data_IF_478866843861
#
_entry.id   IF_478866843861
#
_cell.length_a   1.000
_cell.length_b   1.000
_cell.length_c   1.000
_cell.angle_alpha   90.00
_cell.angle_beta   90.00
_cell.angle_gamma   90.00
#
_symmetry.space_group_name_H-M   'P 1'
#
loop_
_entity.id
_entity.type
_entity.pdbx_description
1 polymer ?
#
# COMPACT_ATOMS: atom_id res chain seq x y z
N UNK A 1 6.39 3.71 16.77
CA UNK A 1 7.17 3.63 15.44
C UNK A 1 7.56 5.27 15.15
N UNK A 2 8.26 5.71 14.21
CA UNK A 2 8.55 6.45 13.85
C UNK A 2 7.71 6.96 12.50
N UNK A 3 7.22 7.98 12.01
CA UNK A 3 6.53 8.47 10.89
C UNK A 3 7.17 7.76 9.72
N UNK A 4 8.38 7.83 9.59
CA UNK A 4 9.37 7.64 8.68
C UNK A 4 9.10 6.31 8.46
N UNK A 5 9.26 5.30 9.26
CA UNK A 5 9.06 3.89 9.37
C UNK A 5 8.14 3.77 8.23
N UNK A 6 6.60 4.36 8.61
CA UNK A 6 5.50 3.82 8.07
C UNK A 6 5.23 4.68 6.99
N UNK A 7 5.94 5.98 6.57
CA UNK A 7 6.35 6.20 5.48
C UNK A 7 7.04 4.81 4.32
N UNK A 8 8.05 4.29 4.76
CA UNK A 8 8.95 3.65 3.97
C UNK A 8 7.99 2.51 3.56
N UNK A 9 7.14 1.86 4.83
CA UNK A 9 6.36 0.84 4.66
C UNK A 9 4.81 0.99 3.66
N UNK A 10 4.20 2.34 3.49
CA UNK A 10 3.64 2.53 2.61
C UNK A 10 3.89 2.65 1.09
N UNK A 11 5.27 3.12 0.69
CA UNK A 11 6.46 3.00 -0.65
C UNK A 11 6.56 1.47 -1.12
N UNK A 12 7.00 0.97 -0.01
CA UNK A 12 7.12 -0.16 -0.22
C UNK A 12 6.16 -1.33 -0.70
N UNK A 13 4.80 -1.14 -0.12
CA UNK A 13 3.68 -1.60 -0.63
C UNK A 13 2.98 -0.96 -2.17
N UNK A 14 2.86 0.51 -2.53
CA UNK A 14 2.79 1.03 -3.20
C UNK A 14 3.89 0.34 -4.23
N UNK A 15 4.95 -0.08 -4.34
CA UNK A 15 5.94 -0.30 -5.00
C UNK A 15 5.64 -1.55 -5.46
N UNK A 16 5.17 -2.45 -4.52
CA UNK A 16 4.94 -4.08 -4.34
C UNK A 16 3.54 -4.20 -5.08
N UNK A 17 2.13 -3.42 -5.19
CA UNK A 17 1.32 -2.61 -6.31
C UNK A 17 1.57 -3.06 -7.58
N UNK A 18 2.45 -2.28 -7.61
CA UNK A 18 3.38 -1.64 -9.40
C UNK A 18 3.63 -2.63 -9.67
N UNK A 19 4.67 -3.56 -9.03
CA UNK A 19 5.07 -4.44 -9.61
C UNK A 19 4.46 -5.82 -9.38
N UNK A 20 3.56 -6.20 -8.88
CA UNK A 20 2.36 -7.59 -9.09
C UNK A 20 1.59 -7.01 -10.61
N UNK A 21 1.25 -5.61 -11.00
CA UNK A 21 0.23 -5.45 -11.67
C UNK A 21 1.44 -5.57 -13.03
N UNK A 22 2.87 -5.14 -13.29
CA UNK A 22 3.76 -5.50 -14.18
C UNK A 22 4.31 -6.55 -14.27
N UNK A 23 4.56 -7.19 -13.13
CA UNK A 23 4.02 -8.75 -13.41
C UNK A 23 3.53 -9.35 -14.64
N UNK A 24 2.26 -9.11 -14.18
CA UNK A 24 0.88 -9.33 -14.75
C UNK A 24 0.91 -9.37 -16.81
N UNK A 25 1.52 -7.56 -16.55
CA UNK A 25 1.51 -7.46 -17.88
C UNK A 25 2.60 -8.09 -18.42
N UNK A 26 3.13 -7.86 -17.97
CA UNK A 26 4.35 -8.61 -19.38
C UNK A 26 4.76 -9.35 -19.68
N UNK A 27 3.73 -10.52 -19.53
CA UNK A 27 4.08 -11.87 -20.02
C UNK A 27 5.20 -12.66 -19.84
N UNK A 28 5.96 -12.12 -18.71
CA UNK A 28 7.10 -12.97 -18.57
C UNK A 28 6.27 -14.04 -17.82
N UNK A 29 5.59 -14.45 -16.91
CA UNK A 29 5.01 -15.57 -16.37
C UNK A 29 3.62 -15.79 -17.54
N UNK A 30 3.45 -17.46 -17.19
CA UNK A 30 2.28 -17.86 -17.56
C UNK A 30 1.05 -18.30 -16.35
N UNK A 31 0.65 -17.22 -15.44
CA UNK A 31 -0.02 -17.89 -14.42
C UNK A 31 -1.38 -18.42 -14.98
N UNK A 32 -1.80 -19.26 -14.31
CA UNK A 32 -3.22 -20.04 -14.59
C UNK A 32 -4.12 -18.63 -14.25
N UNK A 33 -5.85 -18.77 -14.69
CA UNK A 33 -7.02 -17.51 -14.13
C UNK A 33 -6.92 -17.44 -12.93
N UNK A 34 -6.65 -18.92 -12.02
CA UNK A 34 -6.80 -18.48 -10.46
C UNK A 34 -5.76 -17.83 -10.00
N UNK A 35 -4.43 -17.97 -10.44
CA UNK A 35 -3.44 -17.73 -10.22
C UNK A 35 -3.26 -16.35 -10.51
N UNK A 36 -3.72 -15.57 -11.72
CA UNK A 36 -3.71 -13.91 -12.40
C UNK A 36 -5.05 -13.40 -10.97
N UNK A 37 -6.37 -14.43 -10.69
CA UNK A 37 -7.04 -13.71 -9.69
C UNK A 37 -6.66 -13.95 -8.37
N UNK A 38 -5.53 -14.15 -8.08
CA UNK A 38 -4.92 -14.23 -6.97
C UNK A 38 -4.13 -13.43 -6.73
N UNK A 39 -2.88 -12.96 -8.00
CA UNK A 39 -1.96 -11.73 -8.01
C UNK A 39 -2.99 -10.52 -8.01
N UNK A 40 -4.47 -10.41 -8.60
CA UNK A 40 -4.92 -8.73 -8.79
C UNK A 40 -5.46 -8.87 -7.35
N UNK A 41 -6.33 -9.77 -6.29
CA UNK A 41 -6.81 -10.21 -4.78
C UNK A 41 -5.94 -9.57 -3.99
N UNK A 42 -4.46 -10.02 -4.20
CA UNK A 42 -3.63 -9.52 -3.35
C UNK A 42 -2.64 -7.89 -3.43
N UNK A 43 -2.68 -7.87 -4.95
CA UNK A 43 -2.49 -6.25 -5.42
C UNK A 43 -3.60 -5.34 -4.58
N UNK A 44 -5.23 -5.94 -4.65
CA UNK A 44 -5.78 -5.08 -4.00
C UNK A 44 -5.61 -5.02 -2.53
N UNK A 45 -5.39 -5.65 -1.95
CA UNK A 45 -5.62 -5.86 -0.30
C UNK A 45 -4.05 -5.39 -0.05
N UNK A 46 -3.31 -4.92 -0.45
CA UNK A 46 -2.02 -4.34 -0.24
C UNK A 46 -1.90 -2.94 -0.66
N UNK A 47 -3.01 -2.72 -1.47
CA UNK A 47 -3.14 -1.05 -1.96
C UNK A 47 -4.21 -0.20 -0.88
N UNK A 48 -4.69 -1.69 -0.01
CA UNK A 48 -5.97 -1.07 1.10
C UNK A 48 -5.05 -1.25 2.01
N UNK A 49 -3.88 -1.52 2.34
CA UNK A 49 -3.17 -1.31 3.27
C UNK A 49 -2.21 -0.35 3.55
N UNK A 50 -1.48 0.33 2.47
CA UNK A 50 -0.89 1.45 1.67
C UNK A 50 -1.90 2.34 2.04
N UNK A 51 -3.11 2.79 1.86
CA UNK A 51 -3.94 3.84 1.97
C UNK A 51 -4.27 3.98 3.42
N UNK A 52 -4.57 2.62 3.88
CA UNK A 52 -4.69 3.18 5.58
C UNK A 52 -3.92 3.39 6.45
N UNK A 53 -2.63 3.03 6.03
CA UNK A 53 -1.38 3.48 6.46
C UNK A 53 -1.05 5.17 6.73
N UNK A 54 -1.08 5.55 5.17
CA UNK A 54 -0.97 6.64 4.75
C UNK A 54 -2.40 7.42 5.50
N UNK A 55 -3.47 7.24 5.36
CA UNK A 55 -4.18 7.88 6.18
C UNK A 55 -4.64 7.85 7.55
N UNK A 56 -3.87 6.73 8.48
CA UNK A 56 -3.73 6.78 9.56
C UNK A 56 -2.24 8.11 10.11
N UNK A 57 -1.68 8.05 9.29
CA UNK A 57 -0.59 9.15 9.86
C UNK A 57 -0.94 10.28 9.03
N UNK A 58 -2.02 10.76 8.83
CA UNK A 58 -2.86 11.81 8.24
C UNK A 58 -3.43 12.51 9.73
N UNK A 59 -4.64 11.63 9.96
CA UNK A 59 -5.17 11.64 11.02
C UNK A 59 -4.50 12.09 12.65
N UNK A 60 -3.43 11.26 12.61
CA UNK A 60 -2.40 11.81 13.58
C UNK A 60 -1.89 12.80 13.55
N UNK A 61 -1.45 13.72 12.58
CA UNK A 61 -1.15 15.01 12.29
C UNK A 61 -1.68 16.23 12.43
N UNK A 62 -3.03 15.88 12.06
CA UNK A 62 -4.02 16.46 12.59
C UNK A 62 -4.82 16.51 13.98
N UNK A 63 -4.85 15.35 14.60
CA UNK A 63 -4.45 15.31 16.29
C UNK A 63 -4.14 16.19 16.87
N UNK A 64 -2.82 16.22 16.56
CA UNK A 64 -1.75 16.96 17.16
C UNK A 64 -1.95 18.37 17.05
N UNK A 65 -2.14 18.90 15.90
CA UNK A 65 -2.16 19.87 15.60
C UNK A 65 -3.45 21.05 16.65
N UNK A 66 -4.66 19.98 16.39
CA UNK A 66 -5.65 20.35 17.44
C UNK A 66 -5.09 20.67 19.03
N UNK A 67 -4.28 19.58 19.48
CA UNK A 67 -4.19 19.94 20.63
C UNK A 67 -3.19 20.43 20.86
N UNK A 68 -2.55 20.92 20.23
CA UNK A 68 -1.47 22.22 20.45
C UNK A 68 -2.49 23.47 20.43
N UNK A 69 -3.30 23.93 19.64
CA UNK A 69 -4.17 24.91 19.51
C UNK A 69 -5.05 24.99 20.76
N UNK A 70 -5.01 24.39 22.08
CA UNK A 70 -5.86 24.43 23.34
C UNK A 70 -4.73 24.90 23.98
#
# INVERSE_FOLDING_TARGET
MSRSVILAVVAANVLWVLGSLLLLLSGSLAPTTLGKSFILGQAVAVAVFAYLEHDGLRRDRTAIEFESAL
#
